data_IF_817022649835
#
_entry.id   IF_817022649835
#
_cell.length_a   1.000
_cell.length_b   1.000
_cell.length_c   1.000
_cell.angle_alpha   90.00
_cell.angle_beta   90.00
_cell.angle_gamma   90.00
#
_symmetry.space_group_name_H-M   'P 1'
#
loop_
_entity.id
_entity.type
_entity.pdbx_description
1 polymer ?
#
# COMPACT_ATOMS: atom_id res chain seq x y z
N UNK A 1 9.89 24.25 7.31
CA UNK A 1 9.06 24.40 6.19
C UNK A 1 7.98 23.48 6.90
N UNK A 2 7.12 24.07 7.17
CA UNK A 2 6.27 23.21 8.16
C UNK A 2 5.32 22.46 6.92
N UNK A 3 5.27 20.94 7.01
CA UNK A 3 4.58 20.05 6.31
C UNK A 3 3.29 19.54 7.24
N UNK A 4 2.10 19.89 6.78
CA UNK A 4 0.69 19.75 7.20
C UNK A 4 0.36 17.78 7.36
N UNK A 5 -0.07 18.01 8.15
CA UNK A 5 0.00 16.30 8.80
C UNK A 5 -1.26 15.65 7.79
N UNK A 6 -2.16 16.22 6.94
CA UNK A 6 -2.04 15.44 5.93
C UNK A 6 -1.55 15.08 4.72
N UNK A 7 -0.39 16.51 4.53
CA UNK A 7 0.74 16.32 3.59
C UNK A 7 1.65 14.83 3.54
N UNK A 8 1.94 14.44 5.37
CA UNK A 8 2.38 13.71 5.49
C UNK A 8 1.86 12.23 5.19
N UNK A 9 0.37 12.51 5.34
CA UNK A 9 -0.15 11.19 5.16
C UNK A 9 0.14 11.39 3.22
N UNK A 10 -0.39 12.13 2.84
CA UNK A 10 -0.30 12.00 1.33
C UNK A 10 0.99 11.81 0.56
N UNK A 11 2.24 11.90 1.07
CA UNK A 11 3.45 11.71 0.30
C UNK A 11 4.18 10.93 1.17
N UNK A 12 3.69 10.23 2.39
CA UNK A 12 4.46 9.41 3.20
C UNK A 12 3.84 7.87 3.15
N UNK A 13 3.36 8.57 4.38
CA UNK A 13 1.89 6.97 4.84
C UNK A 13 1.40 5.81 3.41
N UNK A 14 0.66 6.89 3.27
CA UNK A 14 -0.15 6.44 1.82
C UNK A 14 0.92 5.57 0.48
N UNK A 15 1.55 6.06 -0.15
CA UNK A 15 2.82 5.72 -0.58
C UNK A 15 3.57 4.18 0.07
N UNK A 16 3.70 4.56 1.42
CA UNK A 16 4.59 3.40 2.08
C UNK A 16 3.63 1.94 2.33
N UNK A 17 2.60 2.26 2.37
CA UNK A 17 1.10 1.20 2.51
C UNK A 17 1.12 0.45 0.90
N UNK A 18 0.82 1.46 0.19
CA UNK A 18 1.02 1.09 -1.20
C UNK A 18 2.30 0.08 -1.84
N UNK A 19 3.73 0.70 -1.53
CA UNK A 19 5.05 0.02 -1.38
C UNK A 19 4.94 -1.55 -0.95
N UNK A 20 4.55 -1.28 0.26
CA UNK A 20 4.21 -2.88 1.37
C UNK A 20 3.06 -4.00 0.62
N UNK A 21 2.16 -2.96 0.00
CA UNK A 21 1.04 -3.70 -1.01
C UNK A 21 1.62 -4.13 -1.91
N UNK A 22 2.78 -3.86 -2.89
CA UNK A 22 2.55 -3.85 -4.53
C UNK A 22 4.35 -5.36 -4.43
N UNK A 23 5.04 -5.45 -2.90
CA UNK A 23 6.14 -6.20 -2.74
C UNK A 23 5.76 -7.62 -2.42
N UNK A 24 4.63 -7.29 -1.08
CA UNK A 24 3.96 -7.99 -0.70
C UNK A 24 3.03 -9.41 -1.86
N UNK A 25 2.52 -8.77 -3.16
CA UNK A 25 1.46 -9.22 -3.52
C UNK A 25 2.62 -9.80 -5.15
N UNK A 26 3.57 -9.36 -5.09
CA UNK A 26 4.46 -9.84 -6.34
C UNK A 26 5.69 -10.65 -5.83
N UNK A 27 6.38 -10.61 -4.59
CA UNK A 27 7.35 -11.28 -4.21
C UNK A 27 6.33 -12.73 -3.17
N UNK A 28 5.78 -12.14 -2.40
CA UNK A 28 5.02 -13.23 -1.68
C UNK A 28 4.21 -14.51 -2.15
N UNK A 29 3.26 -13.92 -2.84
CA UNK A 29 1.80 -14.13 -3.76
C UNK A 29 2.30 -14.38 -5.15
N UNK A 30 3.79 -14.19 -5.42
CA UNK A 30 4.09 -14.42 -6.88
C UNK A 30 3.11 -13.76 -8.25
N UNK A 31 2.15 -12.59 -7.63
CA UNK A 31 1.09 -12.01 -8.38
C UNK A 31 2.20 -10.93 -9.51
N UNK A 32 1.85 -11.32 -10.91
CA UNK A 32 2.28 -10.85 -11.95
C UNK A 32 2.03 -8.97 -11.82
N UNK A 33 2.47 -7.98 -12.18
CA UNK A 33 2.24 -7.21 -12.45
C UNK A 33 1.17 -6.04 -12.90
N UNK A 34 1.00 -6.55 -13.81
CA UNK A 34 -0.80 -6.71 -14.70
C UNK A 34 -1.59 -6.92 -13.79
N UNK A 35 -1.82 -8.06 -13.06
CA UNK A 35 -2.54 -8.86 -12.03
C UNK A 35 -2.59 -7.60 -10.88
N UNK A 36 -1.43 -7.34 -10.31
CA UNK A 36 -1.55 -6.15 -9.33
C UNK A 36 -1.38 -4.84 -9.19
N UNK A 37 -1.69 -4.24 -10.34
CA UNK A 37 -2.03 -3.05 -11.40
C UNK A 37 -3.56 -3.00 -11.00
N UNK A 38 -4.22 -3.90 -11.47
CA UNK A 38 -5.77 -4.26 -11.57
C UNK A 38 -5.79 -4.60 -10.04
N UNK A 39 -5.47 -5.23 -8.76
CA UNK A 39 -6.06 -4.96 -7.86
C UNK A 39 -5.56 -4.24 -6.73
N UNK A 40 -4.47 -3.32 -7.35
CA UNK A 40 -4.78 -1.68 -6.70
C UNK A 40 -4.64 -0.59 -7.29
N UNK A 41 -5.74 -0.63 -8.58
CA UNK A 41 -5.81 0.39 -9.15
C UNK A 41 -4.95 1.18 -9.43
N UNK A 42 -3.58 0.79 -9.87
CA UNK A 42 -2.46 1.71 -10.47
C UNK A 42 -1.57 0.72 -11.54
N UNK A 43 -0.80 1.87 -11.92
CA UNK A 43 -0.25 1.13 -13.67
C UNK A 43 0.99 0.27 -13.27
N UNK A 44 1.45 -0.19 -14.25
CA UNK A 44 2.75 -1.48 -14.20
C UNK A 44 3.74 -0.55 -13.76
N UNK A 45 3.96 0.20 -14.47
CA UNK A 45 4.82 1.60 -13.83
C UNK A 45 5.02 1.70 -12.45
N UNK A 46 4.20 2.10 -12.08
CA UNK A 46 4.07 2.46 -10.33
C UNK A 46 4.43 1.39 -9.63
N UNK A 47 4.28 0.31 -10.11
CA UNK A 47 4.52 -1.25 -9.34
C UNK A 47 6.09 -1.04 -9.12
N UNK A 48 6.26 -0.86 -10.75
CA UNK A 48 8.10 -1.18 -10.99
C UNK A 48 8.62 -0.34 -10.17
N UNK A 49 8.24 0.85 -9.67
CA UNK A 49 8.77 1.97 -9.04
C UNK A 49 8.55 1.43 -7.34
N UNK A 50 7.91 1.00 -6.97
CA UNK A 50 7.36 0.37 -5.66
C UNK A 50 8.58 -0.71 -5.19
N UNK A 51 8.79 -1.79 -6.23
CA UNK A 51 9.50 -2.57 -6.05
C UNK A 51 11.07 -2.57 -5.79
N UNK A 52 11.02 -1.59 -7.25
CA UNK A 52 12.32 -1.01 -7.37
C UNK A 52 13.02 -0.01 -5.91
N UNK A 53 12.69 -0.01 -5.24
CA UNK A 53 12.60 1.20 -4.13
C UNK A 53 13.25 2.79 -5.08
N UNK A 54 12.23 2.86 -5.65
CA UNK A 54 12.51 3.97 -6.21
C UNK A 54 11.35 4.96 -5.89
N UNK A 55 10.15 4.99 -5.11
CA UNK A 55 9.27 5.54 -4.29
C UNK A 55 9.09 5.02 -3.48
N UNK A 56 8.53 6.09 -2.18
CA UNK A 56 8.16 5.33 -0.38
C UNK A 56 9.89 4.60 -0.63
N UNK A 57 10.77 4.70 -0.42
CA UNK A 57 11.71 4.00 -0.22
C UNK A 57 12.42 4.36 1.35
N UNK A 58 12.49 5.23 1.45
CA UNK A 58 12.50 6.06 2.51
C UNK A 58 12.27 6.43 3.86
N UNK A 59 11.00 5.30 3.70
CA UNK A 59 10.14 5.34 4.99
C UNK A 59 9.89 3.87 5.05
N UNK A 60 10.08 3.82 6.56
CA UNK A 60 10.06 2.41 7.10
C UNK A 60 8.33 2.33 8.15
N UNK A 61 7.55 1.11 7.60
CA UNK A 61 6.87 1.05 8.18
C UNK A 61 7.04 -0.07 9.15
N UNK A 62 6.53 -0.03 10.81
CA UNK A 62 6.51 -0.91 11.97
C UNK A 62 6.07 -2.23 11.70
N UNK A 63 6.60 -2.98 11.98
CA UNK A 63 6.18 -4.53 11.80
C UNK A 63 4.68 -5.18 12.02
N UNK A 64 4.10 -3.92 12.83
CA UNK A 64 2.33 -4.35 13.17
C UNK A 64 2.08 -3.45 12.06
N UNK A 65 2.52 -3.01 11.26
CA UNK A 65 1.58 -2.68 10.45
C UNK A 65 2.03 -3.22 9.04
N UNK A 66 3.12 -3.83 9.12
CA UNK A 66 3.45 -4.51 7.86
C UNK A 66 2.73 -6.12 8.00
N UNK A 67 2.51 -6.42 8.93
CA UNK A 67 1.33 -7.64 9.39
C UNK A 67 -0.10 -7.41 8.94
N UNK A 68 -0.43 -6.07 9.15
CA UNK A 68 -1.50 -5.50 8.17
C UNK A 68 -1.73 -5.62 6.91
N UNK A 69 -0.31 -5.51 6.53
CA UNK A 69 -0.42 -5.16 5.33
C UNK A 69 -0.53 -6.96 4.45
N UNK A 70 0.57 -7.49 5.10
CA UNK A 70 0.43 -8.72 5.10
C UNK A 70 -1.14 -9.20 4.12
N UNK A 71 -1.99 -9.36 6.09
CA UNK A 71 -3.44 -10.07 5.78
C UNK A 71 -4.26 -9.47 4.64
N UNK A 72 -3.87 -8.20 4.15
CA UNK A 72 -4.39 -7.42 3.40
C UNK A 72 -4.06 -7.75 1.96
N UNK A 73 -2.66 -8.86 1.86
CA UNK A 73 -2.38 -9.40 0.83
C UNK A 73 -3.10 -10.27 0.40
N UNK A 74 -3.40 -11.26 1.37
CA UNK A 74 -4.15 -12.42 1.69
C UNK A 74 -5.44 -12.27 0.67
N UNK A 75 -6.02 -11.27 1.62
CA UNK A 75 -7.91 -11.06 1.35
C UNK A 75 -7.50 -10.57 -0.31
N UNK A 76 -6.78 -9.24 -1.03
CA UNK A 76 -7.16 -9.18 -1.83
C UNK A 76 -6.52 -10.31 -3.43
N UNK A 77 -5.67 -11.22 -3.07
CA UNK A 77 -6.08 -12.43 -3.92
C UNK A 77 -6.77 -13.68 -3.85
N UNK A 78 -7.41 -13.30 -2.84
CA UNK A 78 -8.15 -14.88 -2.58
C UNK A 78 -9.43 -13.87 -3.17
N UNK A 79 -9.62 -12.61 -3.02
CA UNK A 79 -10.96 -12.19 -3.89
C UNK A 79 -10.66 -11.79 -5.58
N UNK A 80 -9.41 -12.09 -5.86
CA UNK A 80 -8.90 -11.92 -7.14
C UNK A 80 -8.98 -13.27 -7.77
N UNK A 81 -9.09 -14.59 -7.01
CA UNK A 81 -9.22 -15.93 -7.60
C UNK A 81 -10.72 -16.04 -7.96
N UNK A 82 -11.66 -15.62 -6.96
CA UNK A 82 -12.82 -15.60 -7.36
C UNK A 82 -13.36 -14.89 -8.14
N UNK A 83 -13.32 -13.89 -8.29
CA UNK A 83 -13.30 -13.17 -9.53
C UNK A 83 -13.01 -13.48 -10.91
N UNK A 84 -11.57 -14.45 -11.23
CA UNK A 84 -11.04 -15.34 -11.99
C UNK A 84 -11.15 -16.31 -12.59
N UNK A 85 -12.50 -17.06 -11.68
CA UNK A 85 -12.98 -18.13 -11.82
C UNK A 85 -14.38 -18.54 -12.53
N UNK A 86 -15.14 -17.28 -11.95
CA UNK A 86 -16.86 -16.29 -12.37
C UNK A 86 -16.50 -15.91 -14.01
N UNK A 87 -15.36 -15.25 -14.12
CA UNK A 87 -15.14 -14.66 -15.48
C UNK A 87 -15.11 -15.77 -16.69
N UNK A 88 -15.56 -16.79 -16.53
CA UNK A 88 -15.16 -17.82 -17.60
C UNK A 88 -16.63 -17.94 -18.57
N UNK A 89 -17.35 -17.90 -18.04
CA UNK A 89 -19.03 -17.87 -18.63
C UNK A 89 -19.46 -16.26 -19.18
N UNK A 90 -18.61 -15.22 -19.33
CA UNK A 90 -19.45 -13.85 -19.72
C UNK A 90 -18.22 -13.09 -20.98
N UNK A 91 -17.99 -14.01 -22.16
CA UNK A 91 -17.85 -13.34 -23.13
C UNK A 91 -18.64 -12.25 -23.90
N UNK A 92 -17.96 -11.18 -24.09
CA UNK A 92 -18.56 -9.69 -24.65
C UNK A 92 -19.37 -8.73 -23.57
N UNK A 93 -18.99 -7.69 -23.46
CA UNK A 93 -19.35 -6.48 -23.66
C UNK A 93 -19.29 -6.01 -22.22
N UNK A 94 -19.19 -4.32 -22.29
CA UNK A 94 -19.44 -3.82 -21.23
C UNK A 94 -18.37 -2.95 -20.50
N UNK A 95 -17.89 -1.86 -19.94
CA UNK A 95 -17.43 -1.20 -19.33
C UNK A 95 -19.09 -1.03 -18.21
N UNK A 96 -19.15 -1.80 -16.62
CA UNK A 96 -19.73 -1.79 -15.92
C UNK A 96 -18.82 -1.37 -14.58
N UNK A 97 -18.68 -0.30 -14.23
CA UNK A 97 -18.97 0.31 -13.05
C UNK A 97 -19.94 -0.05 -12.29
N UNK A 98 -19.51 -0.55 -11.33
CA UNK A 98 -20.35 -1.29 -10.08
C UNK A 98 -20.58 -2.46 -10.05
N UNK A 99 -19.77 -3.22 -9.56
CA UNK A 99 -20.01 -4.33 -8.81
C UNK A 99 -19.48 -4.03 -7.39
N UNK A 100 -20.17 -3.40 -6.50
CA UNK A 100 -19.98 -3.49 -4.70
C UNK A 100 -20.06 -4.98 -4.54
N UNK A 101 -18.89 -5.46 -3.96
CA UNK A 101 -18.48 -6.37 -2.48
C UNK A 101 -17.32 -7.24 -2.62
N UNK A 102 -16.41 -7.31 -2.65
CA UNK A 102 -15.24 -7.73 -1.38
C UNK A 102 -14.06 -7.45 -1.65
N UNK A 103 -13.21 -6.42 -0.43
CA UNK A 103 -11.68 -5.83 -1.34
C UNK A 103 -11.49 -5.18 -1.93
N UNK A 104 -11.60 -4.11 -2.33
CA UNK A 104 -11.32 -2.64 -3.10
C UNK A 104 -9.97 -2.35 -2.57
N UNK A 105 -8.47 -2.30 -2.91
CA UNK A 105 -7.65 -2.25 -2.37
C UNK A 105 -7.93 -0.59 -1.66
N UNK A 106 -8.38 0.16 -2.15
CA UNK A 106 -9.14 1.68 -1.20
C UNK A 106 -9.55 0.94 0.19
N UNK A 107 -10.32 0.32 0.45
CA UNK A 107 -10.91 -0.28 1.58
C UNK A 107 -9.56 -0.49 2.97
N UNK A 108 -8.80 -1.69 1.79
CA UNK A 108 -7.44 -2.31 2.73
C UNK A 108 -6.70 -1.12 2.95
N UNK A 109 -6.65 -0.12 2.63
CA UNK A 109 -5.47 0.99 2.93
C UNK A 109 -6.13 1.99 3.59
N UNK A 110 -7.14 2.34 3.25
CA UNK A 110 -7.95 3.13 4.77
C UNK A 110 -7.95 2.10 6.10
N UNK A 111 -8.29 1.08 5.78
CA UNK A 111 -7.76 -0.08 7.05
C UNK A 111 -6.81 0.21 7.75
N UNK A 112 -5.54 -0.04 7.05
CA UNK A 112 -4.28 0.24 7.03
C UNK A 112 -4.20 1.31 8.17
N UNK A 113 -4.29 2.69 7.53
CA UNK A 113 -3.89 3.78 7.60
C UNK A 113 -4.99 4.06 9.20
N UNK A 114 -6.03 3.41 9.20
CA UNK A 114 -6.58 3.87 10.77
C UNK A 114 -6.00 2.83 11.69
N UNK A 115 -5.35 1.77 11.08
CA UNK A 115 -4.80 0.66 12.67
C UNK A 115 -3.66 1.49 12.90
N UNK A 116 -2.91 1.92 11.83
CA UNK A 116 -1.79 3.51 12.25
C UNK A 116 -2.28 4.07 13.38
N UNK A 117 -2.97 4.71 13.03
CA UNK A 117 -3.69 5.81 14.10
C UNK A 117 -4.12 5.42 15.42
N UNK A 118 -5.00 4.31 15.31
CA UNK A 118 -5.80 3.77 16.61
C UNK A 118 -4.85 3.13 17.52
N UNK A 119 -3.59 2.57 16.87
CA UNK A 119 -2.32 2.28 17.90
C UNK A 119 -1.70 3.28 17.77
N UNK A 120 -1.52 4.48 17.01
CA UNK A 120 -0.14 5.30 17.12
C UNK A 120 1.26 5.21 17.15
N UNK A 121 0.82 4.43 15.78
CA UNK A 121 2.30 3.53 15.33
C UNK A 121 3.42 4.74 15.14
N UNK A 122 4.77 4.41 15.40
CA UNK A 122 5.79 5.10 15.07
C UNK A 122 6.29 5.13 13.51
N UNK A 123 6.38 6.06 12.82
CA UNK A 123 6.75 5.51 11.49
C UNK A 123 8.03 6.22 11.63
N UNK A 124 9.39 5.67 10.66
CA UNK A 124 10.75 6.35 10.52
C UNK A 124 10.48 6.79 8.93
N UNK A 125 10.56 8.17 8.69
CA UNK A 125 11.32 8.53 7.05
C UNK A 125 12.73 9.53 7.17
N UNK A 126 13.70 8.36 6.16
CA UNK A 126 14.89 8.87 6.58
C UNK A 126 15.11 9.76 5.10
N UNK A 127 16.58 10.67 5.42
CA UNK A 127 16.77 12.06 4.60
C UNK A 127 17.41 11.14 3.00
N UNK A 128 18.21 10.12 3.51
CA UNK A 128 19.26 9.42 2.51
C UNK A 128 18.70 7.99 2.76
N UNK A 129 18.95 7.24 1.49
CA UNK A 129 19.26 6.18 0.70
C UNK A 129 20.38 6.22 -0.05
N UNK A 130 21.24 6.41 0.06
CA UNK A 130 22.47 5.58 -0.38
C UNK A 130 23.28 4.54 -0.03
N UNK A 131 23.00 3.22 -1.25
CA UNK A 131 23.81 2.37 -1.07
C UNK A 131 23.09 1.05 -0.08
N UNK A 132 22.12 1.26 0.52
CA UNK A 132 21.09 0.65 1.20
C UNK A 132 21.16 1.03 2.97
N UNK A 133 21.79 2.14 2.92
CA UNK A 133 22.34 2.85 4.63
C UNK A 133 20.90 3.79 4.41
N UNK A 134 19.81 3.95 5.27
CA UNK A 134 19.89 4.90 5.66
C UNK A 134 19.83 6.19 6.76
N UNK A 135 19.95 7.47 6.68
CA UNK A 135 20.91 7.96 7.44
C UNK A 135 19.50 9.42 7.40
N UNK A 136 19.44 10.24 8.54
CA UNK A 136 19.02 11.20 8.80
C UNK A 136 17.48 11.03 9.41
N UNK A 137 16.99 9.46 9.53
CA UNK A 137 15.94 9.09 10.03
C UNK A 137 15.02 9.84 11.04
N UNK A 138 13.93 10.53 10.57
CA UNK A 138 12.83 11.30 11.30
C UNK A 138 11.76 10.76 12.16
N UNK A 139 11.39 10.54 12.79
CA UNK A 139 10.08 9.84 13.69
C UNK A 139 8.54 10.27 13.21
N UNK A 140 7.75 9.74 12.17
CA UNK A 140 6.48 10.59 11.89
C UNK A 140 5.64 9.66 12.93
N UNK A 141 4.84 10.23 14.33
CA UNK A 141 4.24 9.73 14.60
C UNK A 141 2.45 10.24 15.05
N UNK A 142 1.31 9.60 15.05
CA UNK A 142 0.16 10.26 15.46
C UNK A 142 -0.32 10.73 17.09
N UNK A 143 -0.62 11.92 16.95
CA UNK A 143 -0.95 12.62 18.45
C UNK A 143 -1.87 12.76 18.51
N UNK A 144 -3.03 12.53 17.86
CA UNK A 144 -4.36 12.59 17.94
C UNK A 144 -4.97 13.37 16.95
N UNK A 145 -4.82 14.41 16.66
CA UNK A 145 -5.33 15.07 15.71
C UNK A 145 -4.40 15.02 14.42
N UNK A 146 -3.22 14.56 14.19
CA UNK A 146 -2.60 14.69 12.93
C UNK A 146 -1.21 13.84 13.10
N UNK A 147 -0.26 13.96 12.02
CA UNK A 147 0.83 13.18 12.19
C UNK A 147 1.84 14.67 12.21
N UNK A 148 3.05 14.41 13.08
CA UNK A 148 3.82 15.02 13.24
C UNK A 148 5.24 14.69 13.01
N UNK A 149 6.70 14.88 12.64
CA UNK A 149 7.62 14.45 12.32
C UNK A 149 8.63 15.52 13.16
#
# INVERSE_FOLDING_TARGET
>A
MYTLPQEIEVWYIIPAIRRGLARCLTGHHGVSYDAVGKMLGISKAAISQYVNNKRAAKIKLPERAMKEIGRACDKLVADYEVRSTSDVHRRKGIHRDGDARKGDAVSEITRILKFIRDKKLVLEVCEKHESGVLEGCKEIRFDGEGYIQ
#
